data_IF_985436686500
#
_entry.id   IF_985436686500
#
_cell.length_a   1.000
_cell.length_b   1.000
_cell.length_c   1.000
_cell.angle_alpha   90.00
_cell.angle_beta   90.00
_cell.angle_gamma   90.00
#
_symmetry.space_group_name_H-M   'P 1'
#
loop_
_entity.id
_entity.type
_entity.pdbx_description
1 polymer ?
#
# COMPACT_ATOMS: atom_id res chain seq x y z
N UNK A 1 15.87 21.71 -2.99
CA UNK A 1 15.10 21.52 -2.46
C UNK A 1 15.28 20.23 -1.68
N UNK A 2 15.08 20.17 -0.27
CA UNK A 2 14.97 18.75 0.54
C UNK A 2 13.72 17.78 0.46
N UNK A 3 13.99 16.43 0.73
CA UNK A 3 12.96 16.14 0.53
C UNK A 3 11.94 16.10 1.96
N UNK A 4 10.73 15.84 1.84
CA UNK A 4 10.19 16.38 2.76
C UNK A 4 9.73 14.88 3.86
N UNK A 5 10.36 13.48 3.33
CA UNK A 5 10.77 11.73 3.95
C UNK A 5 12.17 11.46 3.61
N UNK A 6 12.80 11.00 4.34
CA UNK A 6 13.78 10.82 3.91
C UNK A 6 13.88 9.16 3.59
N UNK A 7 14.30 9.00 2.68
CA UNK A 7 14.68 7.55 1.91
C UNK A 7 14.80 6.63 2.99
N UNK A 8 15.06 6.45 4.90
CA UNK A 8 14.81 5.68 5.70
C UNK A 8 13.39 5.44 5.82
N UNK A 9 12.82 6.39 5.71
CA UNK A 9 11.19 6.84 6.27
C UNK A 9 10.42 6.18 5.20
N UNK A 10 10.53 6.59 3.33
CA UNK A 10 10.48 5.90 2.61
C UNK A 10 10.39 4.28 2.73
N UNK A 11 11.43 3.89 2.79
CA UNK A 11 11.64 2.45 2.63
C UNK A 11 10.36 1.80 3.84
N UNK A 12 10.65 2.36 4.64
CA UNK A 12 9.39 1.57 6.31
C UNK A 12 7.69 1.36 5.42
N UNK A 13 7.56 2.80 4.46
CA UNK A 13 6.59 2.59 4.09
C UNK A 13 5.80 1.65 3.06
N UNK A 14 7.73 0.97 2.26
CA UNK A 14 7.35 0.03 1.53
C UNK A 14 7.86 -1.25 1.92
N UNK A 15 7.59 -1.41 2.81
CA UNK A 15 7.66 -2.97 3.80
C UNK A 15 7.04 -3.16 4.42
N UNK A 16 5.42 -3.82 3.68
CA UNK A 16 4.15 -4.09 4.35
C UNK A 16 4.31 -5.21 5.11
N UNK A 17 5.21 -6.30 4.49
CA UNK A 17 4.90 -7.64 5.48
C UNK A 17 5.70 -8.35 5.20
N UNK A 18 6.78 -8.66 6.54
CA UNK A 18 7.72 -9.97 6.76
C UNK A 18 6.95 -11.12 7.02
N UNK A 19 5.83 -10.67 7.40
CA UNK A 19 4.83 -12.02 8.01
C UNK A 19 4.36 -12.61 6.60
N UNK A 20 3.94 -12.29 5.05
CA UNK A 20 3.48 -12.99 4.50
C UNK A 20 4.65 -13.65 3.64
N UNK A 21 5.49 -13.80 3.64
CA UNK A 21 6.53 -14.64 3.73
C UNK A 21 6.37 -16.13 4.66
N UNK A 22 6.24 -15.26 5.62
CA UNK A 22 5.48 -16.78 6.68
C UNK A 22 4.45 -17.55 6.66
N UNK A 23 3.60 -16.54 6.30
CA UNK A 23 2.07 -16.93 5.83
C UNK A 23 2.11 -18.11 4.84
N UNK A 24 2.91 -17.57 3.64
CA UNK A 24 3.42 -18.40 2.56
C UNK A 24 3.92 -19.97 2.72
N UNK A 25 5.01 -20.19 3.46
CA UNK A 25 6.08 -20.77 4.46
C UNK A 25 4.91 -21.75 5.01
N UNK A 26 3.90 -21.29 5.96
CA UNK A 26 3.18 -22.00 6.88
C UNK A 26 1.77 -22.42 5.99
N UNK A 27 1.65 -22.18 4.88
CA UNK A 27 0.76 -22.79 3.97
C UNK A 27 1.19 -23.76 3.15
N UNK A 28 2.61 -23.66 2.91
CA UNK A 28 3.58 -24.90 2.01
C UNK A 28 3.73 -25.85 2.72
N UNK A 29 3.92 -25.59 3.77
CA UNK A 29 4.34 -26.77 5.08
C UNK A 29 2.94 -27.48 5.46
N UNK A 30 1.86 -26.62 5.60
CA UNK A 30 0.65 -27.28 5.82
C UNK A 30 -0.04 -28.16 4.73
N UNK A 31 0.20 -27.87 3.48
CA UNK A 31 0.05 -28.71 2.66
C UNK A 31 1.17 -29.94 2.43
N UNK A 32 2.20 -29.82 2.70
CA UNK A 32 2.78 -31.07 2.87
C UNK A 32 2.94 -31.96 4.05
N UNK A 33 2.14 -31.46 5.05
CA UNK A 33 1.82 -32.77 6.35
C UNK A 33 0.59 -33.06 5.57
N UNK A 34 -0.28 -32.62 5.17
CA UNK A 34 -1.95 -33.06 4.81
C UNK A 34 -1.67 -33.85 3.87
N UNK A 35 -0.85 -33.70 2.96
CA UNK A 35 -0.57 -34.35 1.17
C UNK A 35 0.19 -36.02 1.94
N UNK A 36 1.11 -35.57 2.91
CA UNK A 36 2.30 -36.88 3.29
C UNK A 36 1.40 -37.59 4.40
N UNK A 37 0.24 -37.11 5.13
CA UNK A 37 -0.60 -37.37 6.32
C UNK A 37 -1.66 -38.57 5.12
N UNK A 38 -2.02 -38.04 3.78
CA UNK A 38 -2.83 -38.79 3.35
C UNK A 38 -2.12 -39.73 2.87
N UNK A 39 -0.93 -39.89 2.16
CA UNK A 39 0.01 -41.15 2.16
C UNK A 39 0.29 -41.98 2.71
N UNK A 40 0.42 -42.15 3.70
CA UNK A 40 0.48 -43.09 4.45
C UNK A 40 -0.40 -43.43 5.49
N UNK A 41 -1.32 -43.26 4.84
CA UNK A 41 -2.85 -43.94 5.38
C UNK A 41 -3.42 -44.40 4.07
N UNK A 42 -2.93 -45.81 3.52
CA UNK A 42 -3.32 -46.32 2.13
C UNK A 42 -5.11 -46.83 2.34
N UNK A 43 -6.00 -45.92 2.91
CA UNK A 43 -6.99 -46.12 2.68
C UNK A 43 -7.84 -44.40 2.11
N UNK A 44 -7.25 -44.14 1.27
CA UNK A 44 -7.74 -42.62 0.74
C UNK A 44 -8.16 -43.00 -0.14
N UNK A 45 -9.38 -43.12 -0.08
CA UNK A 45 -10.54 -42.89 -1.54
C UNK A 45 -10.38 -41.42 -1.83
N UNK A 46 -9.99 -41.47 -2.76
CA UNK A 46 -9.25 -39.77 -3.37
C UNK A 46 -10.51 -39.23 -3.74
N UNK A 47 -12.00 -39.46 -3.08
CA UNK A 47 -12.71 -38.37 -2.65
C UNK A 47 -12.01 -37.18 -1.17
N UNK A 48 -10.99 -36.97 -1.66
CA UNK A 48 -10.47 -35.44 -1.32
C UNK A 48 -11.64 -34.70 -1.26
N UNK A 49 -12.14 -34.54 0.18
CA UNK A 49 -13.06 -33.60 -0.30
C UNK A 49 -13.15 -32.48 -1.22
N UNK A 50 -13.96 -32.50 -2.17
CA UNK A 50 -13.65 -31.39 -3.12
C UNK A 50 -14.27 -29.82 -2.65
N UNK A 51 -14.65 -29.57 -1.52
CA UNK A 51 -14.62 -28.55 -0.94
C UNK A 51 -13.19 -28.27 -0.15
N UNK A 52 -12.83 -29.25 0.28
CA UNK A 52 -11.28 -28.86 0.94
C UNK A 52 -10.19 -28.15 0.13
N UNK A 53 -10.24 -28.94 -0.93
CA UNK A 53 -9.21 -28.66 -2.24
C UNK A 53 -9.41 -27.45 -2.77
N UNK A 54 -11.21 -26.99 -2.50
CA UNK A 54 -11.30 -25.57 -3.24
C UNK A 54 -10.95 -24.41 -2.48
N UNK A 55 -11.18 -24.76 -0.83
CA UNK A 55 -10.92 -23.71 0.30
C UNK A 55 -9.55 -23.87 -0.15
N UNK A 56 -8.24 -24.79 -0.02
CA UNK A 56 -7.01 -24.58 -0.04
C UNK A 56 -6.72 -23.62 -1.16
N UNK A 57 -7.34 -24.19 -2.43
CA UNK A 57 -6.67 -22.95 -3.81
C UNK A 57 -7.24 -21.68 -3.20
N UNK A 58 -8.60 -21.46 -3.48
CA UNK A 58 -8.91 -20.02 -3.22
C UNK A 58 -7.88 -19.32 -1.65
N UNK A 59 -7.64 -20.32 -0.56
CA UNK A 59 -6.56 -20.00 0.06
C UNK A 59 -5.28 -19.18 -0.62
N UNK A 60 -4.65 -19.76 -1.03
CA UNK A 60 -3.67 -19.75 -1.80
C UNK A 60 -3.64 -18.58 -2.79
N UNK A 61 -4.99 -18.45 -3.88
CA UNK A 61 -5.03 -17.60 -4.72
C UNK A 61 -5.03 -16.53 -3.83
N UNK A 62 -5.76 -16.06 -2.77
CA UNK A 62 -6.16 -15.16 -1.96
C UNK A 62 -4.31 -14.61 -1.59
N UNK A 63 -3.64 -15.71 -1.23
CA UNK A 63 -2.34 -15.16 -0.53
C UNK A 63 -1.33 -14.77 -1.63
N UNK A 64 -1.56 -15.13 -2.90
CA UNK A 64 -0.77 -15.04 -4.22
C UNK A 64 -1.28 -13.73 -4.38
N UNK A 65 -2.99 -13.00 -4.63
CA UNK A 65 -3.33 -11.83 -4.57
C UNK A 65 -2.77 -10.86 -4.12
N UNK A 66 -2.88 -11.04 -2.79
CA UNK A 66 -2.45 -10.02 -1.89
C UNK A 66 -0.89 -10.04 -1.38
N UNK A 67 0.17 -11.37 -2.09
CA UNK A 67 1.23 -10.99 -2.45
C UNK A 67 1.40 -10.32 -3.36
N UNK A 68 0.85 -10.05 -4.70
CA UNK A 68 1.22 -9.42 -5.66
C UNK A 68 0.90 -7.99 -5.31
N UNK A 69 -0.47 -7.86 -5.01
CA UNK A 69 -0.85 -6.31 -4.27
C UNK A 69 0.30 -5.68 -3.49
N UNK A 70 0.29 -6.35 -2.47
CA UNK A 70 1.63 -5.66 -1.43
C UNK A 70 3.28 -5.19 -1.91
N UNK A 71 3.68 -6.64 -2.79
CA UNK A 71 4.60 -6.05 -3.70
C UNK A 71 5.00 -5.11 -4.70
N UNK A 72 3.42 -4.90 -5.42
CA UNK A 72 3.30 -4.02 -6.32
C UNK A 72 3.37 -2.63 -5.49
N UNK A 73 3.02 -2.18 -4.72
CA UNK A 73 2.81 -0.80 -3.19
C UNK A 73 4.07 -0.75 -2.91
N UNK A 74 5.01 -2.39 -2.07
CA UNK A 74 6.68 -1.82 -1.65
C UNK A 74 7.11 -1.66 -2.91
N UNK A 75 7.25 -2.37 -4.44
CA UNK A 75 8.15 -1.37 -4.81
C UNK A 75 8.02 -0.26 -5.66
N UNK A 76 6.88 0.03 -5.19
CA UNK A 76 6.45 1.81 -5.65
C UNK A 76 7.46 2.70 -4.31
N UNK A 77 6.86 2.29 -3.29
CA UNK A 77 7.74 3.01 -2.48
C UNK A 77 8.79 3.19 -2.45
N UNK A 78 9.64 1.76 -2.57
CA UNK A 78 10.82 1.45 -2.60
C UNK A 78 11.59 2.17 -3.63
N UNK A 79 11.11 2.33 -5.24
CA UNK A 79 11.58 3.38 -6.31
C UNK A 79 11.23 4.89 -5.59
N UNK A 80 10.42 5.26 -4.91
CA UNK A 80 10.49 6.44 -4.73
C UNK A 80 11.37 6.61 -3.06
N UNK A 81 12.13 5.69 -2.59
CA UNK A 81 13.10 5.85 -1.45
C UNK A 81 14.57 6.04 -2.55
N UNK A 82 14.30 5.20 -3.43
CA UNK A 82 15.66 5.49 -4.18
C UNK A 82 15.95 6.50 -5.26
N UNK A 83 14.53 7.91 -5.01
CA UNK A 83 14.79 9.03 -5.78
C UNK A 83 15.63 9.92 -4.98
N UNK A 84 16.47 10.53 -5.57
CA UNK A 84 17.11 11.40 -4.18
C UNK A 84 16.63 12.92 -4.30
N UNK A 85 15.26 13.06 -5.16
CA UNK A 85 14.51 14.33 -5.17
C UNK A 85 13.62 13.90 -5.55
N UNK A 86 12.20 14.92 -5.01
CA UNK A 86 11.19 14.37 -5.73
C UNK A 86 11.05 14.57 -7.35
N UNK A 87 10.16 14.03 -8.39
CA UNK A 87 10.12 14.61 -9.54
C UNK A 87 8.78 15.60 -9.87
N UNK A 88 8.10 15.96 -8.96
CA UNK A 88 7.50 17.13 -8.66
C UNK A 88 7.16 17.52 -7.45
N UNK A 89 7.09 19.13 -7.77
CA UNK A 89 6.59 19.37 -6.17
C UNK A 89 5.45 20.80 -6.39
N UNK A 90 5.01 21.01 -6.07
CA UNK A 90 3.22 20.93 -6.30
C UNK A 90 2.86 21.85 -4.61
N UNK A 91 2.25 22.74 -5.30
CA UNK A 91 1.45 23.77 -4.05
C UNK A 91 0.05 23.67 -3.94
N UNK A 92 -0.85 22.85 -2.96
CA UNK A 92 -2.12 22.52 -3.37
C UNK A 92 -2.91 22.87 -2.21
N UNK A 93 -4.15 23.03 -2.26
CA UNK A 93 -5.28 23.40 -1.48
C UNK A 93 -6.00 22.11 -0.89
N UNK A 94 -6.48 21.80 0.56
CA UNK A 94 -7.04 20.77 0.37
C UNK A 94 -8.62 21.17 0.41
N UNK A 95 -9.35 20.33 -0.28
CA UNK A 95 -10.53 21.08 -0.51
C UNK A 95 -11.43 20.13 -0.23
N UNK A 96 -11.40 19.13 0.60
CA UNK A 96 -12.08 18.06 1.07
C UNK A 96 -10.91 16.87 1.57
N UNK A 97 -11.76 16.60 3.30
CA UNK A 97 -11.05 15.73 4.29
C UNK A 97 -12.10 14.98 4.38
N UNK A 98 -11.88 13.25 3.67
CA UNK A 98 -12.82 11.99 3.89
C UNK A 98 -12.08 11.18 4.78
N UNK A 99 -12.55 10.05 5.86
CA UNK A 99 -11.73 9.53 6.32
C UNK A 99 -12.47 8.08 5.93
N UNK A 100 -11.74 6.81 5.99
CA UNK A 100 -12.24 5.26 5.73
C UNK A 100 -11.86 4.70 7.31
N UNK A 101 -11.88 3.22 6.93
CA UNK A 101 -10.98 2.45 8.06
C UNK A 101 -9.85 1.97 7.97
N UNK A 102 -9.16 2.65 6.85
CA UNK A 102 -7.61 2.32 6.19
C UNK A 102 -7.81 3.25 6.28
N UNK A 103 -7.94 4.90 6.54
CA UNK A 103 -7.08 6.05 6.32
C UNK A 103 -7.84 7.29 5.92
N UNK A 104 -6.78 8.44 5.67
CA UNK A 104 -7.71 9.61 5.54
C UNK A 104 -7.24 9.67 3.86
N UNK A 105 -8.65 10.25 3.49
CA UNK A 105 -8.77 10.88 1.97
C UNK A 105 -8.56 11.72 1.54
N UNK A 106 -7.96 12.26 1.11
CA UNK A 106 -7.91 13.97 0.99
C UNK A 106 -8.31 14.44 -0.19
N UNK A 107 -8.81 14.93 -0.84
CA UNK A 107 -9.05 16.35 -2.20
C UNK A 107 -8.11 17.48 -2.02
N UNK A 108 -7.59 17.41 -2.90
CA UNK A 108 -6.71 18.44 -2.98
C UNK A 108 -6.23 18.90 -4.13
N UNK A 109 -6.64 20.47 -4.61
CA UNK A 109 -6.63 21.16 -5.76
C UNK A 109 -4.91 22.14 -6.06
N UNK A 110 -4.46 21.75 -6.81
CA UNK A 110 -2.98 22.51 -7.64
C UNK A 110 -3.58 23.12 -8.26
N UNK A 111 -2.01 24.25 -9.16
CA UNK A 111 -2.45 24.88 -10.28
C UNK A 111 -2.45 24.27 -11.51
N UNK A 112 -1.92 22.81 -11.90
CA UNK A 112 -2.08 22.23 -12.47
C UNK A 112 -2.86 21.03 -12.59
N UNK A 113 -3.79 20.69 -11.92
CA UNK A 113 -4.97 19.75 -11.18
C UNK A 113 -5.47 19.61 -10.17
N UNK A 114 -6.74 18.89 -10.07
CA UNK A 114 -6.73 17.69 -8.73
C UNK A 114 -6.84 16.96 -8.66
N UNK A 115 -6.30 16.78 -7.42
CA UNK A 115 -5.39 14.96 -6.42
C UNK A 115 -6.56 14.47 -5.27
N UNK A 116 -6.37 13.17 -5.60
CA UNK A 116 -6.68 11.99 -4.40
C UNK A 116 -5.76 11.93 -4.20
N UNK A 117 -5.40 12.14 -2.64
CA UNK A 117 -4.41 12.05 -1.85
C UNK A 117 -4.84 10.84 -0.76
N UNK A 118 -4.09 9.54 -0.73
CA UNK A 118 -4.38 8.74 0.13
C UNK A 118 -3.83 8.47 1.66
N UNK A 119 -3.79 8.75 2.63
CA UNK A 119 -2.53 8.37 3.83
C UNK A 119 -3.27 6.94 4.37
N UNK A 120 -2.13 6.48 5.67
CA UNK A 120 -2.73 5.58 6.00
C UNK A 120 -2.50 5.85 6.97
N UNK A 121 -3.72 5.01 7.86
CA UNK A 121 -4.39 5.41 9.16
C UNK A 121 -3.28 5.79 10.10
N UNK A 122 -3.17 7.25 11.05
CA UNK A 122 -2.84 7.77 11.88
C UNK A 122 -1.65 9.03 11.23
N UNK A 123 -1.40 8.95 10.21
CA UNK A 123 -0.46 9.58 9.21
C UNK A 123 -0.92 10.74 8.82
N UNK A 124 -2.17 11.37 8.71
CA UNK A 124 -3.25 12.50 8.82
C UNK A 124 -4.14 12.93 9.77
N UNK A 125 -3.73 13.49 10.55
CA UNK A 125 -4.75 13.73 11.91
C UNK A 125 -5.17 15.44 11.53
N UNK A 126 -4.74 16.34 11.38
CA UNK A 126 -4.53 17.64 11.59
C UNK A 126 -4.58 18.20 10.63
N UNK A 127 -4.60 17.82 8.71
CA UNK A 127 -5.27 18.54 7.82
C UNK A 127 -6.51 18.97 7.96
N UNK A 128 -7.13 20.17 7.87
CA UNK A 128 -8.59 20.75 7.53
C UNK A 128 -8.70 20.72 5.82
N UNK A 129 -10.30 21.44 5.48
CA UNK A 129 -10.27 21.90 4.61
C UNK A 129 -10.14 23.36 4.69
N UNK A 130 -9.58 23.97 2.75
CA UNK A 130 -8.81 25.10 2.83
C UNK A 130 -7.26 25.39 3.59
N UNK A 131 -6.71 24.17 4.20
CA UNK A 131 -5.20 24.19 4.58
C UNK A 131 -4.21 23.75 3.42
N UNK A 132 -3.24 24.82 2.97
CA UNK A 132 -2.49 24.75 1.95
C UNK A 132 -1.29 23.63 2.47
N UNK A 133 -1.11 22.63 1.73
CA UNK A 133 -0.43 21.33 1.45
C UNK A 133 1.00 22.16 0.56
N UNK A 134 2.36 21.50 1.02
CA UNK A 134 3.16 21.70 0.07
C UNK A 134 2.97 20.09 -0.42
N UNK A 135 3.23 19.63 -1.55
CA UNK A 135 2.99 17.65 -2.07
C UNK A 135 3.94 17.86 -2.71
N UNK A 136 4.79 16.67 -2.38
CA UNK A 136 5.87 16.11 -3.22
C UNK A 136 5.97 14.49 -3.96
N UNK A 137 6.08 14.06 -5.63
CA UNK A 137 5.56 13.39 -6.07
C UNK A 137 7.09 12.73 -6.52
N UNK A 138 7.04 10.98 -6.26
CA UNK A 138 8.19 10.46 -6.63
C UNK A 138 7.64 9.03 -7.57
N UNK A 139 8.06 9.71 -8.93
CA UNK A 139 7.15 8.65 -10.08
C UNK A 139 6.63 9.91 -10.86
N UNK A 140 6.08 9.36 -12.24
CA UNK A 140 5.51 10.00 -13.25
C UNK A 140 4.19 8.08 -13.37
N UNK A 141 3.03 8.65 -13.60
CA UNK A 141 1.55 7.82 -13.74
C UNK A 141 0.33 7.97 -13.39
N UNK A 142 -0.69 7.23 -13.21
CA UNK A 142 -2.11 7.38 -12.77
C UNK A 142 -1.84 7.21 -11.07
N UNK A 143 -0.66 6.65 -10.73
CA UNK A 143 -0.88 6.57 -9.79
C UNK A 143 0.60 6.61 -8.73
N UNK A 144 0.81 7.33 -8.19
CA UNK A 144 2.56 7.56 -7.33
C UNK A 144 2.33 7.67 -6.19
N UNK A 145 3.70 7.60 -5.96
CA UNK A 145 4.14 7.24 -4.21
C UNK A 145 4.76 8.91 -3.99
N UNK A 146 3.90 9.57 -3.07
CA UNK A 146 4.25 11.19 -2.71
C UNK A 146 4.16 11.45 -0.99
N UNK A 147 4.71 12.31 -0.64
CA UNK A 147 4.68 12.73 0.50
C UNK A 147 4.04 14.69 0.87
N UNK A 148 3.22 15.03 1.74
CA UNK A 148 2.53 15.95 1.79
C UNK A 148 2.80 16.75 2.93
N UNK A 149 3.00 17.95 3.30
CA UNK A 149 3.32 18.70 4.84
C UNK A 149 2.30 20.25 4.56
N UNK A 150 1.45 19.99 5.90
CA UNK A 150 0.81 20.98 5.78
C UNK A 150 1.48 22.24 6.62
N UNK A 151 1.01 23.70 5.86
CA UNK A 151 1.53 24.91 6.33
C UNK A 151 1.10 25.02 8.15
N UNK A 152 -0.49 24.21 7.92
CA UNK A 152 -0.78 24.63 9.71
C UNK A 152 0.50 24.24 10.71
N UNK A 153 1.51 23.24 10.57
CA UNK A 153 2.39 22.75 10.88
C UNK A 153 2.41 21.13 11.10
N UNK A 154 1.47 20.53 9.59
CA UNK A 154 1.50 18.86 10.01
C UNK A 154 2.60 18.33 9.68
N UNK A 155 3.04 17.16 10.57
CA UNK A 155 4.28 16.26 10.22
C UNK A 155 4.08 15.98 8.74
N UNK A 156 5.17 15.34 8.08
CA UNK A 156 5.25 15.25 6.92
C UNK A 156 4.33 13.80 6.90
N UNK A 157 2.96 13.36 6.13
CA UNK A 157 2.85 12.31 5.74
C UNK A 157 3.10 12.02 4.44
N UNK A 158 3.38 10.62 3.93
CA UNK A 158 3.45 9.60 3.27
C UNK A 158 1.61 9.28 2.45
N UNK A 159 1.49 10.04 0.99
CA UNK A 159 0.74 9.52 0.53
C UNK A 159 0.37 8.81 -0.75
N UNK A 160 -0.40 7.93 -1.30
CA UNK A 160 -0.36 7.75 -2.73
C UNK A 160 -1.46 8.73 -3.52
N UNK A 161 -0.89 9.06 -4.74
CA UNK A 161 -1.04 10.19 -5.12
C UNK A 161 -1.81 9.83 -6.47
N UNK A 162 -2.96 9.92 -6.42
CA UNK A 162 -4.12 10.03 -8.02
C UNK A 162 -4.70 11.17 -8.35
N UNK A 163 -4.27 11.53 -9.45
CA UNK A 163 -4.68 12.55 -10.64
C UNK A 163 -6.70 12.18 -10.86
N UNK A 164 -6.70 13.22 -10.68
CA UNK A 164 -8.31 13.48 -11.05
C UNK A 164 -8.62 13.79 -12.58
N UNK A 165 -9.49 12.84 -12.67
CA UNK A 165 -9.68 14.20 -14.51
C UNK A 165 -10.42 15.30 -13.99
N UNK A 166 -10.29 16.24 -15.14
CA UNK A 166 -11.03 17.63 -14.79
C UNK A 166 -11.99 17.06 -15.61
#
# INVERSE_FOLDING_TARGET
MEPLLSSRQLRRVGVPFRWLGRATWFMLGFMAVAMTGAAFRDDVEWQFSVPLVLVLVAAFGLLVALGLFATREGRRWRRAATAQRPDRVLDAVVVEKGRNSTGSILHVKADDGSYLLRTRHGWDLDSEPDDRIHLQLYGAGPKVAGAYRNERGGRPAAVTVTALPV
#
